data_IF_678480579548
#
_entry.id   IF_678480579548
#
_cell.length_a   1.000
_cell.length_b   1.000
_cell.length_c   1.000
_cell.angle_alpha   90.00
_cell.angle_beta   90.00
_cell.angle_gamma   90.00
#
_symmetry.space_group_name_H-M   'P 1'
#
loop_
_entity.id
_entity.type
_entity.pdbx_description
1 polymer ?
#
# COMPACT_ATOMS: atom_id res chain seq x y z
N UNK A 1 7.56 50.49 -9.27
CA UNK A 1 8.40 50.71 -7.53
C UNK A 1 8.98 49.17 -7.27
N UNK A 2 10.25 49.19 -7.76
CA UNK A 2 11.20 49.68 -6.73
C UNK A 2 10.85 48.74 -5.43
N UNK A 3 11.66 47.69 -5.44
CA UNK A 3 12.61 46.95 -4.81
C UNK A 3 13.13 47.25 -3.23
N UNK A 4 13.46 46.69 -2.13
CA UNK A 4 14.26 46.47 -1.59
C UNK A 4 13.51 45.95 0.00
N UNK A 5 13.84 44.76 0.27
CA UNK A 5 14.09 44.50 2.13
C UNK A 5 14.94 43.45 2.29
N UNK A 6 16.35 43.33 2.36
CA UNK A 6 17.14 43.64 3.89
C UNK A 6 17.34 41.98 4.11
N UNK A 7 18.58 41.18 3.75
CA UNK A 7 19.37 41.53 4.20
C UNK A 7 19.99 41.90 5.52
N UNK A 8 20.00 41.28 6.28
CA UNK A 8 20.80 41.43 7.62
C UNK A 8 20.38 40.17 8.37
N UNK A 9 21.47 39.07 8.96
CA UNK A 9 22.17 38.60 9.59
C UNK A 9 23.06 37.92 9.33
N UNK A 10 24.29 38.09 9.21
CA UNK A 10 25.95 37.45 9.09
C UNK A 10 26.22 37.88 10.06
N UNK A 11 27.17 36.89 10.81
CA UNK A 11 28.27 36.97 11.31
C UNK A 11 28.04 36.34 12.87
N UNK A 12 29.23 35.86 13.19
CA UNK A 12 29.96 35.59 14.75
C UNK A 12 29.34 34.49 15.60
N UNK A 13 30.23 33.18 15.77
CA UNK A 13 31.67 32.95 16.18
C UNK A 13 32.04 31.14 16.29
N UNK A 14 33.05 31.71 15.53
CA UNK A 14 33.79 30.43 15.93
C UNK A 14 34.58 30.35 17.35
N UNK A 15 34.32 28.70 17.38
CA UNK A 15 35.73 28.61 18.51
C UNK A 15 35.60 26.95 18.47
N UNK A 16 36.64 26.21 18.22
CA UNK A 16 36.91 25.32 18.73
C UNK A 16 38.29 25.40 19.72
N UNK A 17 38.71 24.53 20.26
CA UNK A 17 39.66 23.48 20.25
C UNK A 17 39.29 22.10 20.85
N UNK A 18 40.14 21.12 20.38
CA UNK A 18 40.55 19.62 20.73
C UNK A 18 40.91 19.88 22.12
N UNK A 19 40.87 18.27 22.42
CA UNK A 19 41.03 17.43 23.71
C UNK A 19 41.22 16.51 23.22
N UNK A 20 42.30 16.17 23.72
CA UNK A 20 43.19 14.40 23.36
C UNK A 20 42.60 12.98 24.17
N UNK A 21 43.33 12.27 23.59
CA UNK A 21 43.83 11.14 24.31
C UNK A 21 42.70 9.95 25.34
N UNK A 22 42.46 9.04 24.32
CA UNK A 22 43.93 7.87 24.79
C UNK A 22 43.07 6.22 24.50
N UNK A 23 43.07 5.44 24.25
CA UNK A 23 43.33 3.95 24.21
C UNK A 23 42.91 3.43 25.27
N UNK A 24 41.81 2.69 25.37
CA UNK A 24 41.19 1.80 25.83
C UNK A 24 40.94 0.32 24.95
N UNK A 25 42.18 -0.80 24.53
CA UNK A 25 42.49 -1.96 24.07
C UNK A 25 41.34 -2.57 25.47
N UNK A 26 40.03 -2.70 25.40
CA UNK A 26 39.33 -3.69 26.16
C UNK A 26 38.88 -5.11 25.79
N UNK A 27 39.63 -5.72 25.49
CA UNK A 27 39.79 -6.99 25.98
C UNK A 27 38.39 -7.42 26.19
N UNK A 28 37.28 -8.17 26.19
CA UNK A 28 36.30 -8.19 26.61
C UNK A 28 34.90 -9.60 25.91
N UNK A 29 35.66 -10.43 26.27
CA UNK A 29 34.60 -11.76 26.77
C UNK A 29 33.33 -11.21 25.50
N UNK A 30 33.40 -12.64 24.78
CA UNK A 30 31.87 -13.54 24.09
C UNK A 30 31.20 -13.73 25.51
N UNK A 31 29.94 -12.87 25.42
CA UNK A 31 28.85 -13.18 25.63
C UNK A 31 27.98 -12.32 25.74
N UNK A 32 26.68 -12.95 25.41
CA UNK A 32 25.15 -11.96 25.11
C UNK A 32 25.43 -10.39 24.11
N UNK A 33 24.77 -10.93 23.14
CA UNK A 33 24.37 -10.28 22.27
C UNK A 33 22.53 -10.32 22.01
N UNK A 34 22.13 -9.73 22.95
CA UNK A 34 20.19 -9.28 22.47
C UNK A 34 20.11 -7.93 22.12
N UNK A 35 21.23 -7.14 21.98
CA UNK A 35 20.65 -5.71 21.94
C UNK A 35 20.87 -5.11 20.46
N UNK A 36 21.06 -6.09 19.65
CA UNK A 36 20.94 -5.90 17.57
C UNK A 36 19.70 -6.49 17.73
N UNK A 37 18.77 -7.46 18.30
CA UNK A 37 17.49 -7.87 17.41
C UNK A 37 16.46 -6.68 18.14
N UNK A 38 16.53 -6.14 19.37
CA UNK A 38 15.62 -4.70 19.84
C UNK A 38 15.91 -3.73 18.76
N UNK A 39 17.08 -3.68 17.20
CA UNK A 39 17.22 -2.14 16.63
C UNK A 39 16.39 -2.33 15.11
N UNK A 40 15.92 -3.82 15.27
CA UNK A 40 15.18 -4.20 13.95
C UNK A 40 13.67 -3.53 14.42
N UNK A 41 13.91 -2.28 13.98
CA UNK A 41 12.68 -1.51 13.42
C UNK A 41 11.52 -2.95 12.37
N UNK A 42 11.18 -3.35 12.59
CA UNK A 42 10.09 -4.37 11.95
C UNK A 42 9.36 -2.91 11.45
N UNK A 43 9.17 -2.26 10.14
CA UNK A 43 8.41 -1.69 9.90
C UNK A 43 7.37 -1.93 10.02
N UNK A 44 6.27 -2.15 11.06
CA UNK A 44 4.78 -2.38 10.94
C UNK A 44 4.05 -1.56 9.80
N UNK A 45 3.93 -2.47 8.92
CA UNK A 45 3.60 -1.88 8.27
C UNK A 45 1.82 -1.81 7.97
N UNK A 46 1.59 -0.28 8.17
CA UNK A 46 0.39 0.04 8.63
C UNK A 46 -0.73 -0.17 8.42
N UNK A 47 -1.88 -0.75 9.21
CA UNK A 47 -3.03 -1.37 7.81
C UNK A 47 -3.34 -0.26 7.53
N UNK A 48 -3.51 -0.59 6.07
CA UNK A 48 -3.63 0.02 5.06
C UNK A 48 -5.18 0.82 4.90
N UNK A 49 -5.70 1.92 5.12
CA UNK A 49 -7.28 2.69 5.62
C UNK A 49 -7.23 2.68 3.99
N UNK A 50 -8.31 2.45 3.08
CA UNK A 50 -8.78 3.06 2.06
C UNK A 50 -10.22 3.19 2.33
N UNK A 51 -11.14 4.27 0.87
CA UNK A 51 -12.48 4.25 0.83
C UNK A 51 -12.60 3.15 -0.20
N UNK A 52 -14.32 2.51 0.14
CA UNK A 52 -14.47 1.25 -0.78
C UNK A 52 -16.21 1.54 -0.64
N UNK A 53 -16.83 1.42 -2.07
CA UNK A 53 -17.94 1.64 -2.09
C UNK A 53 -18.49 0.64 -2.98
N UNK A 54 -19.91 -0.05 -2.82
CA UNK A 54 -20.71 -0.56 -4.04
C UNK A 54 -21.01 0.60 -5.22
N UNK A 55 -20.74 0.12 -6.19
CA UNK A 55 -21.31 0.60 -7.15
C UNK A 55 -22.22 0.23 -7.67
N UNK A 56 -23.51 0.78 -8.38
CA UNK A 56 -24.67 -0.03 -9.02
C UNK A 56 -24.41 -0.12 -10.42
N UNK A 57 -25.48 -1.11 -10.81
CA UNK A 57 -25.67 -1.22 -12.49
C UNK A 57 -25.87 0.14 -13.45
N UNK A 58 -26.35 1.34 -12.28
CA UNK A 58 -26.23 2.48 -13.20
C UNK A 58 -25.13 2.92 -13.77
N UNK A 59 -24.26 2.78 -13.14
CA UNK A 59 -22.46 3.06 -13.56
C UNK A 59 -22.06 2.15 -14.79
N UNK A 60 -22.30 0.82 -14.68
CA UNK A 60 -22.48 0.08 -15.68
C UNK A 60 -23.28 0.46 -17.04
N UNK A 61 -24.43 0.99 -16.50
CA UNK A 61 -25.25 1.50 -18.07
C UNK A 61 -24.82 2.56 -18.42
N UNK A 62 -24.33 3.57 -17.26
CA UNK A 62 -23.57 4.73 -18.43
C UNK A 62 -22.42 4.67 -18.72
N UNK A 63 -21.59 3.43 -18.72
CA UNK A 63 -20.30 2.96 -19.40
C UNK A 63 -21.00 1.96 -20.46
N UNK A 64 -22.29 1.25 -20.31
CA UNK A 64 -22.48 0.37 -21.16
C UNK A 64 -23.13 1.74 -23.01
N UNK A 65 -23.99 2.72 -22.48
CA UNK A 65 -24.51 3.47 -22.98
C UNK A 65 -23.59 4.31 -23.85
N UNK A 66 -22.55 4.41 -23.36
CA UNK A 66 -21.08 4.65 -24.53
C UNK A 66 -20.35 3.52 -25.31
N UNK A 67 -21.50 2.90 -25.64
CA UNK A 67 -21.67 1.76 -27.07
C UNK A 67 -20.69 0.80 -26.47
N UNK A 68 -20.47 -0.05 -25.50
CA UNK A 68 -18.98 -0.76 -25.55
C UNK A 68 -19.16 -2.21 -25.16
N UNK A 69 -20.91 -2.24 -24.16
CA UNK A 69 -21.20 -3.76 -23.40
C UNK A 69 -22.49 -3.78 -24.13
N UNK A 70 -22.94 -5.29 -24.74
CA UNK A 70 -24.12 -5.40 -25.10
C UNK A 70 -24.32 -5.86 -23.19
N UNK A 71 -25.35 -5.16 -23.31
CA UNK A 71 -26.54 -4.97 -22.20
C UNK A 71 -26.93 -7.18 -21.86
N UNK A 72 -25.94 -7.62 -22.03
CA UNK A 72 -26.63 -8.96 -21.34
C UNK A 72 -26.77 -9.14 -20.01
N UNK A 73 -28.40 -9.04 -20.08
CA UNK A 73 -28.91 -9.69 -18.30
C UNK A 73 -28.74 -8.67 -17.39
N UNK A 74 -29.97 -7.28 -16.89
CA UNK A 74 -30.54 -6.80 -16.02
C UNK A 74 -30.31 -7.85 -14.70
N UNK A 75 -29.19 -8.13 -14.65
CA UNK A 75 -28.82 -8.66 -13.04
C UNK A 75 -28.18 -7.50 -12.00
N UNK A 76 -28.78 -7.32 -10.75
CA UNK A 76 -28.76 -6.13 -10.05
C UNK A 76 -27.47 -6.10 -9.58
N UNK A 77 -26.03 -6.46 -10.86
CA UNK A 77 -24.90 -6.06 -10.41
C UNK A 77 -23.76 -4.88 -9.96
N UNK A 78 -23.66 -5.34 -8.41
CA UNK A 78 -23.01 -3.96 -7.92
C UNK A 78 -21.51 -4.40 -7.67
N UNK A 79 -20.82 -3.71 -8.39
CA UNK A 79 -18.87 -3.48 -8.67
C UNK A 79 -18.95 -3.07 -7.09
N UNK A 80 -17.90 -3.90 -6.11
CA UNK A 80 -17.59 -3.41 -4.96
C UNK A 80 -15.88 -3.21 -5.23
N UNK A 81 -15.48 -1.90 -5.12
CA UNK A 81 -14.52 -1.16 -5.35
C UNK A 81 -13.72 -0.34 -4.42
N UNK A 82 -12.81 0.06 -4.23
CA UNK A 82 -11.77 0.80 -3.32
C UNK A 82 -10.77 1.62 -4.43
N UNK A 83 -10.36 3.17 -3.27
CA UNK A 83 -10.30 4.01 -4.26
C UNK A 83 -8.29 3.45 -4.43
N UNK A 84 -7.68 2.49 -3.69
CA UNK A 84 -6.33 2.09 -4.01
C UNK A 84 -6.77 1.22 -5.43
N UNK A 85 -7.55 0.59 -5.42
CA UNK A 85 -8.01 -0.73 -6.53
C UNK A 85 -8.18 0.03 -8.04
N UNK A 86 -9.07 1.59 -7.89
CA UNK A 86 -9.33 1.77 -9.42
C UNK A 86 -8.21 1.69 -10.13
N UNK A 87 -6.98 2.00 -9.69
CA UNK A 87 -5.65 2.48 -10.93
C UNK A 87 -5.91 0.36 -11.38
N UNK A 88 -5.84 -0.09 -11.31
CA UNK A 88 -5.71 -1.95 -11.54
C UNK A 88 -6.77 -2.41 -12.15
N UNK A 89 -7.91 -1.70 -11.80
CA UNK A 89 -9.51 -2.04 -12.08
C UNK A 89 -9.67 -1.56 -13.88
N UNK A 90 -9.25 -0.12 -13.98
CA UNK A 90 -9.13 0.51 -15.20
C UNK A 90 -8.07 0.18 -15.93
N UNK A 91 -6.90 -0.53 -16.04
CA UNK A 91 -6.25 -1.15 -16.75
C UNK A 91 -6.25 -2.54 -17.00
N UNK A 92 -6.64 -3.31 -16.16
CA UNK A 92 -7.11 -4.67 -16.22
C UNK A 92 -8.53 -5.10 -16.33
N UNK A 93 -9.71 -4.42 -16.16
CA UNK A 93 -10.54 -5.14 -16.20
C UNK A 93 -11.41 -4.66 -17.90
N UNK A 94 -11.83 -6.01 -18.49
CA UNK A 94 -12.59 -5.55 -19.69
C UNK A 94 -13.72 -4.73 -19.75
N UNK A 95 -14.48 -4.67 -18.34
CA UNK A 95 -15.47 -3.58 -18.26
C UNK A 95 -15.16 -2.10 -18.57
N UNK A 96 -13.71 -1.68 -17.71
CA UNK A 96 -13.69 -0.80 -17.64
C UNK A 96 -12.99 -0.36 -18.90
N UNK A 97 -12.29 -1.02 -19.62
CA UNK A 97 -11.82 -0.59 -21.41
C UNK A 97 -12.46 0.15 -21.97
N UNK A 98 -14.34 -0.18 -22.00
CA UNK A 98 -15.05 1.31 -23.08
C UNK A 98 -15.15 2.04 -22.46
N UNK A 99 -15.19 2.50 -21.07
CA UNK A 99 -14.94 3.67 -20.35
C UNK A 99 -13.91 4.49 -20.75
N UNK A 100 -12.50 3.82 -20.36
CA UNK A 100 -11.25 4.20 -20.94
C UNK A 100 -10.97 4.78 -22.19
N UNK A 101 -11.58 3.86 -23.23
CA UNK A 101 -11.59 4.09 -24.52
C UNK A 101 -12.27 5.62 -24.76
N UNK A 102 -12.99 5.88 -24.29
CA UNK A 102 -14.03 7.15 -24.31
C UNK A 102 -13.73 8.27 -23.64
N UNK A 103 -12.79 8.15 -22.46
CA UNK A 103 -12.68 9.44 -21.70
C UNK A 103 -10.99 9.47 -21.25
N UNK A 104 -10.71 8.57 -21.80
CA UNK A 104 -8.95 8.34 -21.73
C UNK A 104 -8.84 7.53 -20.09
N UNK A 105 -7.60 7.01 -19.85
CA UNK A 105 -7.21 6.31 -18.45
C UNK A 105 -7.72 6.97 -17.53
N UNK A 106 -6.70 8.05 -16.99
CA UNK A 106 -6.59 9.18 -16.46
C UNK A 106 -8.06 10.01 -15.92
N UNK A 107 -8.54 10.11 -17.07
CA UNK A 107 -10.20 10.62 -16.72
C UNK A 107 -10.66 8.98 -16.28
N UNK A 108 -10.60 8.48 -16.71
CA UNK A 108 -11.55 6.95 -16.10
C UNK A 108 -11.11 6.99 -14.59
N UNK A 109 -9.88 7.17 -14.23
CA UNK A 109 -9.21 6.80 -12.68
C UNK A 109 -9.91 7.97 -12.00
N UNK A 110 -9.78 9.38 -12.21
CA UNK A 110 -10.48 10.20 -11.68
C UNK A 110 -12.09 10.30 -11.51
N UNK A 111 -12.91 9.78 -12.34
CA UNK A 111 -14.10 10.17 -12.45
C UNK A 111 -14.77 8.42 -11.66
N UNK A 112 -14.15 7.45 -11.50
CA UNK A 112 -14.56 6.12 -10.61
C UNK A 112 -14.15 6.86 -9.33
N UNK A 113 -12.92 7.18 -9.04
CA UNK A 113 -12.38 7.72 -7.72
C UNK A 113 -13.83 8.76 -7.15
N UNK A 114 -13.89 9.60 -7.88
CA UNK A 114 -15.23 11.03 -7.40
C UNK A 114 -16.26 9.81 -7.76
N UNK A 115 -16.87 8.77 -8.03
CA UNK A 115 -18.48 7.82 -7.82
C UNK A 115 -17.89 7.07 -6.56
N UNK A 116 -16.96 6.46 -6.14
CA UNK A 116 -16.54 5.89 -4.94
C UNK A 116 -16.88 6.95 -3.47
N UNK A 117 -16.35 8.15 -3.63
CA UNK A 117 -16.37 9.48 -2.74
C UNK A 117 -18.07 9.74 -2.72
N UNK A 118 -18.35 9.73 -3.77
CA UNK A 118 -20.51 10.11 -3.74
C UNK A 118 -21.29 9.20 -3.26
N UNK A 119 -20.94 8.20 -3.49
CA UNK A 119 -21.59 6.69 -3.11
C UNK A 119 -21.97 6.76 -1.98
N UNK A 120 -23.17 6.51 -1.89
CA UNK A 120 -24.54 6.21 -0.54
C UNK A 120 -23.70 5.34 0.34
N UNK A 121 -23.44 3.80 -0.15
CA UNK A 121 -22.97 3.26 0.64
C UNK A 121 -21.47 2.86 0.43
N UNK A 122 -20.58 3.97 0.82
CA UNK A 122 -19.26 4.08 0.56
C UNK A 122 -18.72 3.86 2.09
N UNK A 123 -17.77 2.86 2.68
CA UNK A 123 -17.34 2.61 3.69
C UNK A 123 -16.06 2.97 4.06
N UNK A 124 -15.31 3.01 5.02
CA UNK A 124 -13.59 3.14 5.24
C UNK A 124 -13.57 2.23 5.77
N UNK A 125 -12.44 0.99 4.77
CA UNK A 125 -11.92 -0.17 5.14
C UNK A 125 -10.57 -0.23 5.70
N UNK A 126 -10.37 -0.85 6.85
CA UNK A 126 -8.82 -1.37 7.06
C UNK A 126 -9.02 -2.87 7.20
N UNK A 127 -7.72 -2.53 6.49
CA UNK A 127 -6.76 -3.85 5.79
C UNK A 127 -6.11 -4.42 6.42
N UNK A 128 -5.62 -5.62 6.86
CA UNK A 128 -4.62 -6.03 7.77
C UNK A 128 -2.89 -6.04 6.36
N UNK A 129 -2.35 -5.62 7.35
CA UNK A 129 -0.69 -5.73 6.42
C UNK A 129 -0.79 -6.86 5.72
N UNK A 130 0.15 -7.03 4.21
CA UNK A 130 0.08 -8.33 3.46
C UNK A 130 -0.96 -8.31 2.81
N UNK A 131 -2.06 -7.47 2.61
CA UNK A 131 -3.76 -7.91 1.61
C UNK A 131 -3.70 -6.81 0.66
N UNK A 132 -4.78 -7.29 0.00
CA UNK A 132 -4.95 -6.22 -1.18
C UNK A 132 -6.54 -6.66 -1.64
N UNK A 133 -7.39 -5.46 -1.28
CA UNK A 133 -8.77 -5.30 -1.91
C UNK A 133 -9.26 -6.34 -2.92
N UNK A 134 -10.20 -6.72 -2.30
CA UNK A 134 -11.00 -7.99 -3.45
C UNK A 134 -11.47 -7.13 -4.59
N UNK A 135 -12.01 -7.10 -5.55
CA UNK A 135 -12.63 -6.61 -6.26
C UNK A 135 -14.12 -7.48 -6.79
N UNK A 136 -14.89 -7.32 -5.98
CA UNK A 136 -16.14 -8.81 -6.31
C UNK A 136 -17.51 -7.94 -7.03
N UNK A 137 -17.82 -8.48 -7.39
CA UNK A 137 -18.96 -8.53 -8.68
C UNK A 137 -20.28 -9.23 -8.08
N UNK A 138 -21.58 -8.93 -7.84
CA UNK A 138 -22.60 -9.32 -7.58
C UNK A 138 -24.02 -8.65 -6.62
N UNK A 139 -24.77 -9.88 -6.53
CA UNK A 139 -25.99 -8.81 -5.76
C UNK A 139 -25.86 -8.46 -4.66
N UNK A 140 -24.70 -9.28 -4.03
CA UNK A 140 -24.00 -8.61 -2.68
C UNK A 140 -22.87 -8.61 -3.00
N UNK A 141 -22.44 -7.58 -2.56
CA UNK A 141 -20.68 -7.92 -2.57
C UNK A 141 -20.49 -6.80 -1.23
N UNK A 142 -19.30 -7.49 -0.48
CA UNK A 142 -18.52 -6.18 0.81
C UNK A 142 -17.57 -5.47 0.23
N UNK A 143 -17.78 -4.56 -0.12
CA UNK A 143 -16.36 -3.30 -0.03
C UNK A 143 -15.18 -3.30 0.52
N UNK A 144 -15.08 -4.14 1.49
CA UNK A 144 -14.32 -4.19 2.57
C UNK A 144 -13.64 -5.58 2.47
N UNK A 145 -14.45 -6.21 1.66
CA UNK A 145 -13.65 -7.97 1.17
C UNK A 145 -11.78 -8.33 0.33
N UNK A 146 -11.47 -8.63 1.40
CA UNK A 146 -9.47 -8.22 0.94
C UNK A 146 -9.33 -10.38 1.18
N UNK A 147 -7.95 -10.47 0.23
CA UNK A 147 -7.23 -11.41 0.24
C UNK A 147 -5.80 -11.11 0.43
N UNK A 148 -5.36 -12.01 1.36
CA UNK A 148 -3.86 -12.10 1.47
C UNK A 148 -2.87 -11.62 0.27
N UNK A 149 -2.33 -11.41 0.11
CA UNK A 149 -0.90 -11.02 -0.83
C UNK A 149 -0.09 -12.78 -0.96
N UNK A 150 0.52 -12.62 -2.22
CA UNK A 150 1.14 -14.18 -3.03
C UNK A 150 1.73 -14.42 -1.68
N UNK A 151 1.99 -15.96 -1.26
CA UNK A 151 2.23 -16.47 -0.09
C UNK A 151 2.05 -16.12 1.94
N UNK A 152 1.03 -15.51 1.63
CA UNK A 152 0.77 -14.85 2.83
C UNK A 152 -0.55 -15.80 3.11
N UNK A 153 -1.29 -15.78 4.44
CA UNK A 153 -2.33 -16.68 4.22
C UNK A 153 -3.43 -16.04 5.50
N UNK A 154 -4.36 -16.05 5.46
CA UNK A 154 -5.74 -15.79 6.49
C UNK A 154 -5.59 -16.28 7.76
N UNK A 155 -4.83 -15.68 8.53
CA UNK A 155 -5.34 -16.69 10.34
C UNK A 155 -5.50 -15.22 11.23
N UNK A 156 -6.87 -15.55 11.31
CA UNK A 156 -7.89 -14.90 12.75
C UNK A 156 -7.78 -13.24 12.00
N UNK A 157 -8.40 -12.93 10.76
CA UNK A 157 -8.72 -11.81 10.14
C UNK A 157 -7.02 -11.30 10.09
N UNK A 158 -6.41 -12.15 9.87
CA UNK A 158 -5.15 -11.07 9.48
C UNK A 158 -3.94 -12.51 8.13
N UNK A 159 -3.45 -11.03 7.63
CA UNK A 159 -2.09 -12.03 6.61
C UNK A 159 -1.29 -12.20 7.08
N UNK A 160 -1.02 -13.81 7.36
CA UNK A 160 0.20 -14.35 8.23
C UNK A 160 1.19 -14.58 7.32
N UNK A 161 2.56 -14.79 7.37
CA UNK A 161 3.76 -15.62 6.50
C UNK A 161 3.45 -16.96 7.73
N UNK A 162 2.98 -17.90 7.15
CA UNK A 162 2.93 -19.09 8.40
C UNK A 162 3.96 -20.06 8.16
N UNK A 163 4.37 -20.61 8.86
CA UNK A 163 5.41 -21.85 9.35
C UNK A 163 4.74 -22.91 8.09
N UNK A 164 6.37 -23.41 7.24
CA UNK A 164 7.79 -23.23 7.83
C UNK A 164 8.09 -22.46 6.97
N UNK A 165 7.40 -21.24 6.35
CA UNK A 165 7.78 -20.05 5.85
C UNK A 165 8.42 -18.80 6.75
N UNK A 166 9.14 -17.52 6.30
CA UNK A 166 9.38 -16.83 7.46
C UNK A 166 9.07 -15.67 6.49
N UNK A 167 8.88 -14.30 7.08
CA UNK A 167 8.87 -13.27 6.41
C UNK A 167 9.90 -12.31 6.30
N UNK A 168 10.42 -12.47 5.32
CA UNK A 168 12.23 -11.41 5.08
C UNK A 168 11.53 -9.97 4.31
N UNK A 169 12.29 -9.03 4.53
CA UNK A 169 12.03 -7.64 4.22
C UNK A 169 10.78 -7.73 3.34
N UNK A 170 9.99 -7.98 3.93
CA UNK A 170 8.39 -8.16 3.78
C UNK A 170 7.73 -8.45 2.52
N UNK A 171 8.65 -9.60 2.44
CA UNK A 171 8.24 -10.79 1.83
C UNK A 171 8.02 -12.36 2.33
N UNK A 172 7.13 -12.94 2.33
CA UNK A 172 6.70 -14.03 2.63
C UNK A 172 7.89 -15.18 1.58
N UNK A 173 8.75 -16.03 2.23
CA UNK A 173 9.20 -17.01 1.84
C UNK A 173 9.40 -17.72 2.37
N UNK A 174 10.09 -19.75 1.84
CA UNK A 174 10.29 -20.77 2.31
C UNK A 174 12.28 -20.46 2.25
N UNK A 175 12.49 -19.80 2.95
CA UNK A 175 14.20 -19.21 2.93
C UNK A 175 14.29 -20.10 4.45
N UNK A 176 15.48 -20.05 5.01
CA UNK A 176 16.36 -20.52 6.59
C UNK A 176 16.22 -19.18 7.04
N UNK A 177 16.56 -18.95 8.18
CA UNK A 177 16.51 -17.62 8.87
C UNK A 177 17.69 -17.54 8.50
N UNK A 178 19.01 -18.23 8.67
CA UNK A 178 20.22 -17.71 8.33
C UNK A 178 20.27 -17.08 6.53
N UNK A 179 19.29 -17.64 5.77
CA UNK A 179 19.62 -17.01 4.35
C UNK A 179 19.14 -15.50 4.38
N UNK A 180 17.57 -15.42 5.20
CA UNK A 180 17.21 -14.28 5.26
C UNK A 180 17.82 -12.66 5.80
N UNK A 181 19.03 -13.28 7.33
CA UNK A 181 20.05 -12.30 7.16
C UNK A 181 21.04 -11.74 6.67
N UNK A 182 21.85 -12.79 5.54
CA UNK A 182 22.64 -12.68 5.22
C UNK A 182 22.24 -11.64 3.72
N UNK A 183 21.00 -11.64 3.14
CA UNK A 183 20.47 -10.77 2.13
C UNK A 183 20.28 -9.22 2.97
N UNK A 184 19.96 -9.25 3.99
CA UNK A 184 19.67 -8.38 4.59
C UNK A 184 20.97 -7.12 4.42
N UNK A 185 22.20 -7.83 4.86
CA UNK A 185 23.57 -7.23 4.95
C UNK A 185 24.39 -6.99 3.18
N UNK A 186 23.42 -7.73 2.56
CA UNK A 186 23.93 -7.30 1.01
C UNK A 186 23.97 -6.17 0.54
N UNK A 187 22.96 -4.99 1.61
CA UNK A 187 21.52 -4.03 0.62
C UNK A 187 21.96 -2.53 1.63
N UNK A 188 22.96 -3.25 2.33
CA UNK A 188 23.58 -1.68 3.63
C UNK A 188 24.92 -1.50 3.50
N UNK A 189 26.02 -1.96 2.32
CA UNK A 189 26.61 -1.23 1.75
C UNK A 189 26.64 -0.84 0.30
#
# INVERSE_FOLDING_TARGET
MRTLFSLLFLLALSISPVVARMNQLVSRTSHDHPAIARRQHHPTRASLIDICASIDASFLSRISAAGILEASASVEAHLCICISAVPVFVKADVRAKGFVDHVGEQNAIVRIREMINAADRRQSCHFPPHSAAILSVGTSCDPCEYRCEDTYQELDGQCVCHAPAFECNGKCALVSHSQCLSRVRAYTL
#
